data_IF_108615138382
#
_entry.id   IF_108615138382
#
_cell.length_a   1.000
_cell.length_b   1.000
_cell.length_c   1.000
_cell.angle_alpha   90.00
_cell.angle_beta   90.00
_cell.angle_gamma   90.00
#
_symmetry.space_group_name_H-M   'P 1'
#
loop_
_entity.id
_entity.type
_entity.pdbx_description
1 polymer ?
#
# COMPACT_ATOMS: atom_id res chain seq x y z
N UNK A 1 5.99 23.82 -56.08
CA UNK A 1 6.35 22.66 -55.62
C UNK A 1 8.01 22.42 -55.73
N UNK A 2 8.37 22.25 -54.66
CA UNK A 2 9.64 21.69 -54.36
C UNK A 2 9.90 20.96 -54.82
N UNK A 3 11.23 19.94 -54.13
CA UNK A 3 12.17 18.85 -54.24
C UNK A 3 12.61 18.13 -55.64
N UNK A 4 13.55 17.83 -55.71
CA UNK A 4 14.15 16.69 -54.80
C UNK A 4 16.09 16.82 -55.17
N UNK A 5 16.76 17.45 -54.84
CA UNK A 5 18.26 17.02 -55.40
C UNK A 5 18.78 16.25 -54.06
N UNK A 6 19.14 15.18 -53.46
CA UNK A 6 20.15 14.71 -52.94
C UNK A 6 20.71 13.40 -52.76
N UNK A 7 21.86 13.15 -52.25
CA UNK A 7 22.81 11.98 -52.93
C UNK A 7 23.32 11.54 -51.68
N UNK A 8 23.17 9.76 -52.27
CA UNK A 8 23.13 8.94 -50.91
C UNK A 8 24.53 8.19 -50.92
N UNK A 9 25.70 8.45 -50.12
CA UNK A 9 26.74 7.50 -50.03
C UNK A 9 26.66 6.49 -49.07
N UNK A 10 27.33 5.53 -49.96
CA UNK A 10 27.66 3.97 -48.89
C UNK A 10 28.25 3.97 -48.53
N UNK A 11 28.87 3.33 -47.31
CA UNK A 11 29.95 2.11 -47.30
C UNK A 11 29.53 0.99 -46.20
N UNK A 12 29.91 -0.07 -46.75
CA UNK A 12 30.07 -1.19 -46.30
C UNK A 12 31.70 -1.70 -46.18
N UNK A 13 31.94 -2.63 -45.39
CA UNK A 13 33.29 -2.77 -44.49
C UNK A 13 33.76 -4.00 -43.17
N UNK A 14 34.18 -5.12 -43.52
CA UNK A 14 34.00 -5.67 -42.46
C UNK A 14 36.12 -6.26 -42.36
N UNK A 15 35.74 -6.47 -40.75
CA UNK A 15 36.69 -7.57 -40.86
C UNK A 15 38.55 -7.58 -40.52
N UNK A 16 39.61 -6.99 -40.24
CA UNK A 16 40.50 -7.26 -39.89
C UNK A 16 41.40 -7.06 -38.63
N UNK A 17 41.95 -7.99 -37.60
CA UNK A 17 42.80 -9.10 -38.47
C UNK A 17 43.67 -9.44 -37.09
N UNK A 18 44.32 -9.86 -35.76
CA UNK A 18 45.16 -10.73 -35.75
C UNK A 18 46.93 -10.42 -34.82
N UNK A 19 46.92 -10.07 -33.83
CA UNK A 19 48.26 -9.90 -33.03
C UNK A 19 47.98 -10.45 -31.43
N UNK A 20 48.22 -11.65 -31.03
CA UNK A 20 49.34 -11.84 -30.22
C UNK A 20 49.81 -10.88 -29.27
N UNK A 21 50.37 -11.06 -27.67
CA UNK A 21 50.21 -12.31 -26.99
C UNK A 21 50.59 -12.02 -25.30
N UNK A 22 50.03 -13.04 -24.72
CA UNK A 22 51.28 -13.42 -23.21
C UNK A 22 51.35 -12.64 -22.45
N UNK A 23 51.24 -12.92 -20.95
CA UNK A 23 51.65 -13.47 -19.66
C UNK A 23 50.65 -13.58 -18.55
N UNK A 24 50.52 -14.60 -18.37
CA UNK A 24 51.81 -15.28 -16.98
C UNK A 24 51.57 -15.02 -15.69
N UNK A 25 50.75 -15.90 -15.16
CA UNK A 25 50.42 -16.34 -13.15
C UNK A 25 50.86 -15.21 -12.72
N UNK A 26 49.61 -15.15 -11.31
CA UNK A 26 49.89 -15.41 -10.40
C UNK A 26 49.03 -15.69 -9.07
N UNK A 27 49.70 -17.24 -8.74
CA UNK A 27 49.81 -17.78 -6.85
C UNK A 27 48.54 -17.42 -6.17
N UNK A 28 47.47 -18.65 -5.89
CA UNK A 28 46.83 -18.93 -4.82
C UNK A 28 48.25 -18.92 -3.99
N UNK A 29 48.07 -18.45 -2.39
CA UNK A 29 48.50 -19.07 -1.21
C UNK A 29 47.92 -19.11 -0.63
N UNK A 30 47.72 -20.38 0.28
CA UNK A 30 46.69 -20.40 1.68
C UNK A 30 47.61 -19.75 2.69
N UNK A 31 46.26 -19.11 3.81
CA UNK A 31 46.77 -18.86 5.00
C UNK A 31 45.73 -19.70 6.05
N UNK A 32 46.34 -21.03 6.26
CA UNK A 32 45.50 -21.81 7.33
C UNK A 32 45.99 -21.22 8.72
N UNK A 33 44.83 -20.66 9.02
CA UNK A 33 45.12 -19.73 10.60
C UNK A 33 43.98 -21.10 11.14
N UNK A 34 44.99 -22.20 11.99
CA UNK A 34 44.26 -23.03 12.86
C UNK A 34 43.64 -22.85 14.57
N UNK A 35 42.49 -22.74 14.57
CA UNK A 35 41.60 -22.20 16.13
C UNK A 35 40.45 -22.50 16.57
N UNK A 36 40.41 -23.84 16.81
CA UNK A 36 39.07 -24.81 16.27
C UNK A 36 38.53 -24.65 18.36
N UNK A 37 36.91 -24.79 18.32
CA UNK A 37 36.31 -24.64 19.29
C UNK A 37 35.16 -25.73 18.80
N UNK A 38 34.88 -26.44 19.58
CA UNK A 38 33.92 -27.48 19.22
C UNK A 38 32.26 -27.49 18.41
N UNK A 39 31.86 -28.09 17.77
CA UNK A 39 30.91 -28.58 17.05
C UNK A 39 29.65 -28.09 18.05
N UNK A 40 28.28 -27.91 17.82
CA UNK A 40 26.99 -28.89 17.76
C UNK A 40 26.55 -28.34 16.18
N UNK A 41 25.76 -29.64 15.83
CA UNK A 41 25.13 -29.08 14.65
C UNK A 41 23.42 -29.24 14.57
N UNK A 42 22.62 -27.59 14.06
CA UNK A 42 21.74 -27.94 13.99
C UNK A 42 21.05 -27.29 12.29
N UNK A 43 20.59 -27.71 11.54
CA UNK A 43 20.09 -27.31 9.96
C UNK A 43 19.79 -26.42 9.93
N UNK A 44 19.91 -25.49 9.04
CA UNK A 44 19.28 -23.98 8.81
C UNK A 44 18.48 -24.01 7.56
N UNK A 45 17.21 -24.82 7.84
CA UNK A 45 16.31 -25.14 6.92
C UNK A 45 14.70 -25.19 7.81
N UNK A 46 14.53 -24.46 8.28
CA UNK A 46 12.94 -24.11 8.74
C UNK A 46 12.98 -22.81 9.68
N UNK A 47 12.15 -21.52 9.64
CA UNK A 47 12.14 -20.93 10.45
C UNK A 47 11.50 -21.05 11.80
N UNK A 48 12.32 -21.12 13.03
CA UNK A 48 12.16 -21.62 14.11
C UNK A 48 11.07 -20.96 14.30
N UNK A 49 10.24 -21.69 15.24
CA UNK A 49 9.15 -21.66 16.32
C UNK A 49 9.48 -21.64 17.78
N UNK A 50 9.16 -20.73 18.20
CA UNK A 50 9.90 -20.28 19.46
C UNK A 50 9.16 -20.72 20.16
N UNK A 51 8.83 -22.29 20.75
CA UNK A 51 7.24 -22.28 21.67
C UNK A 51 8.07 -22.62 23.04
N UNK A 52 8.23 -21.55 24.30
CA UNK A 52 8.78 -21.57 25.07
C UNK A 52 8.34 -21.21 26.77
N UNK A 53 7.07 -21.99 26.60
CA UNK A 53 6.65 -22.64 27.97
C UNK A 53 6.24 -21.35 28.95
N UNK A 54 5.14 -21.38 29.30
CA UNK A 54 4.40 -21.42 30.44
C UNK A 54 4.54 -20.07 31.45
N UNK A 55 3.64 -19.67 31.80
CA UNK A 55 3.12 -18.69 32.48
C UNK A 55 1.68 -17.80 32.43
N UNK A 56 0.93 -18.59 32.98
CA UNK A 56 0.35 -17.65 32.77
C UNK A 56 -1.16 -16.33 33.24
N UNK A 57 -2.06 -15.36 33.01
CA UNK A 57 -2.72 -14.49 33.20
C UNK A 57 -2.93 -13.25 32.26
N UNK A 58 -4.24 -13.81 31.65
CA UNK A 58 -4.95 -12.79 30.59
C UNK A 58 -4.14 -13.23 29.16
N UNK A 59 -4.51 -12.98 28.21
CA UNK A 59 -4.10 -12.76 26.82
C UNK A 59 -4.23 -11.25 26.43
N UNK A 60 -3.52 -10.81 26.67
CA UNK A 60 -3.56 -9.30 25.98
C UNK A 60 -3.43 -9.75 24.51
N UNK A 61 -4.21 -8.93 23.81
CA UNK A 61 -4.48 -8.92 22.47
C UNK A 61 -2.67 -9.12 21.55
N UNK A 62 -2.50 -10.01 20.72
CA UNK A 62 -1.27 -10.12 19.69
C UNK A 62 -1.29 -9.08 18.58
N UNK A 63 -0.83 -7.82 18.79
CA UNK A 63 -0.62 -7.10 18.01
C UNK A 63 0.32 -6.97 16.92
N UNK A 64 0.32 -6.49 15.58
CA UNK A 64 1.08 -6.13 14.91
C UNK A 64 1.25 -4.89 14.15
N UNK A 65 2.78 -4.33 13.96
CA UNK A 65 3.21 -3.24 13.81
C UNK A 65 2.82 -3.26 12.13
N UNK A 66 2.29 -1.95 11.49
CA UNK A 66 1.41 -1.59 10.17
C UNK A 66 2.30 -0.53 9.92
N UNK A 67 3.88 -0.48 9.06
CA UNK A 67 4.24 0.50 8.39
C UNK A 67 3.50 0.91 7.15
N UNK A 68 3.10 2.04 7.22
CA UNK A 68 2.44 2.74 6.03
C UNK A 68 3.19 3.88 5.89
N UNK A 69 3.27 4.62 4.57
CA UNK A 69 3.50 6.10 4.29
C UNK A 69 3.41 6.44 2.82
N UNK A 70 3.78 7.62 2.46
CA UNK A 70 2.97 8.28 1.26
C UNK A 70 1.32 8.82 1.13
N UNK A 71 0.90 9.59 2.52
CA UNK A 71 -0.16 10.62 2.68
C UNK A 71 -0.29 11.25 1.17
N UNK A 72 -0.60 11.18 0.70
CA UNK A 72 -0.91 12.11 -0.56
C UNK A 72 -1.49 13.52 -0.84
N UNK A 73 -1.07 14.61 -0.24
CA UNK A 73 -1.51 15.77 0.67
C UNK A 73 -0.66 15.57 1.88
N UNK A 74 0.93 15.39 1.97
CA UNK A 74 1.44 14.87 2.94
C UNK A 74 1.32 15.72 4.23
N UNK A 75 0.28 14.88 4.97
CA UNK A 75 0.12 15.68 6.60
C UNK A 75 1.03 15.16 7.39
N UNK A 76 2.31 16.22 7.73
CA UNK A 76 3.21 15.46 8.94
C UNK A 76 2.50 15.85 10.05
N UNK A 77 2.83 14.83 10.95
CA UNK A 77 1.81 15.31 12.32
C UNK A 77 0.42 15.12 12.62
N UNK A 78 0.27 14.24 11.46
CA UNK A 78 -1.50 14.08 11.65
C UNK A 78 -2.34 12.79 12.30
N UNK A 79 -3.27 12.89 12.65
CA UNK A 79 -3.78 12.02 14.08
C UNK A 79 -4.11 10.67 12.85
N UNK A 80 -3.84 9.53 13.00
CA UNK A 80 -4.11 8.18 12.21
C UNK A 80 -5.50 7.80 13.24
N UNK A 81 -7.07 7.68 13.21
CA UNK A 81 -7.95 6.73 13.51
C UNK A 81 -8.16 5.56 12.85
N UNK A 82 -8.15 4.06 13.19
CA UNK A 82 -8.61 2.75 12.68
C UNK A 82 -10.16 2.92 13.42
N UNK A 83 -11.12 2.56 12.33
CA UNK A 83 -12.34 2.28 12.65
C UNK A 83 -12.54 0.44 12.16
N UNK A 84 -13.53 -0.01 12.63
CA UNK A 84 -14.13 -1.24 12.36
C UNK A 84 -14.88 -0.84 11.36
N UNK A 85 -15.20 -1.80 10.53
CA UNK A 85 -16.75 -1.62 9.52
C UNK A 85 -18.03 -1.79 10.29
N UNK A 86 -18.82 -0.79 10.14
CA UNK A 86 -20.39 -0.42 10.36
C UNK A 86 -21.18 -0.32 9.33
N UNK A 87 -21.74 -1.38 8.75
CA UNK A 87 -22.29 -1.21 7.40
C UNK A 87 -23.84 -0.49 7.24
N UNK A 88 -23.80 -0.53 9.10
CA UNK A 88 -25.17 0.42 9.59
C UNK A 88 -25.53 1.68 9.76
N UNK A 89 -24.17 2.33 9.82
CA UNK A 89 -23.68 3.59 9.95
C UNK A 89 -23.40 4.41 8.69
N UNK A 90 -24.42 4.67 8.00
CA UNK A 90 -24.26 5.15 6.65
C UNK A 90 -24.06 6.59 6.75
N UNK A 91 -24.57 7.13 7.69
CA UNK A 91 -24.45 8.75 8.31
C UNK A 91 -23.00 8.86 8.67
N UNK A 92 -22.05 7.98 9.13
CA UNK A 92 -20.88 8.17 9.52
C UNK A 92 -19.60 7.58 8.55
N UNK A 93 -20.23 7.30 7.14
CA UNK A 93 -19.45 6.85 6.17
C UNK A 93 -19.04 5.36 6.69
N UNK A 94 -19.66 4.64 6.93
CA UNK A 94 -19.54 3.05 7.85
C UNK A 94 -18.35 3.25 8.60
N UNK A 95 -18.03 4.27 9.67
CA UNK A 95 -17.32 4.15 10.84
C UNK A 95 -17.86 3.44 11.96
N UNK A 96 -17.42 2.24 12.22
CA UNK A 96 -17.82 1.71 13.42
C UNK A 96 -16.88 2.22 15.11
N UNK A 97 -16.49 1.13 15.80
CA UNK A 97 -15.94 1.32 16.57
C UNK A 97 -14.13 1.48 16.39
N UNK A 98 -13.65 2.34 17.14
CA UNK A 98 -12.27 2.88 17.28
C UNK A 98 -11.43 1.68 17.31
N UNK A 99 -10.74 1.34 16.88
CA UNK A 99 -9.75 -0.11 17.01
C UNK A 99 -8.21 0.26 17.54
N UNK A 100 -7.94 1.89 16.69
CA UNK A 100 -6.63 2.03 17.35
C UNK A 100 -6.37 3.25 16.85
N UNK A 101 -5.34 3.77 17.91
CA UNK A 101 -5.22 5.10 16.41
C UNK A 101 -3.38 5.32 17.06
N UNK A 102 -3.17 6.14 15.87
CA UNK A 102 -1.55 6.20 15.52
C UNK A 102 -1.20 7.53 14.81
N UNK A 103 0.07 7.86 14.48
CA UNK A 103 0.12 9.39 14.24
C UNK A 103 0.79 9.30 12.79
N UNK A 104 1.10 10.40 12.24
CA UNK A 104 2.60 10.73 10.73
C UNK A 104 3.79 11.20 11.65
N UNK A 105 4.89 10.77 10.71
CA UNK A 105 5.82 11.22 11.32
C UNK A 105 6.32 12.32 10.21
N UNK A 106 7.26 13.27 9.95
CA UNK A 106 7.97 14.45 9.61
C UNK A 106 8.60 13.92 7.93
N UNK A 107 7.69 13.22 7.85
CA UNK A 107 7.88 12.61 6.17
C UNK A 107 6.64 12.28 5.97
N UNK A 108 5.61 12.62 6.87
CA UNK A 108 3.88 11.80 6.37
C UNK A 108 3.90 10.43 6.19
N UNK A 109 4.75 9.85 7.14
CA UNK A 109 4.94 8.64 7.27
C UNK A 109 3.87 7.83 8.35
N UNK A 110 3.18 6.71 8.32
CA UNK A 110 2.35 6.35 9.56
C UNK A 110 3.64 5.59 10.38
N UNK A 111 3.13 6.01 11.43
CA UNK A 111 4.17 5.68 12.81
C UNK A 111 3.19 5.10 13.78
N UNK A 112 3.16 4.16 14.93
CA UNK A 112 3.07 3.88 15.94
C UNK A 112 1.35 2.99 15.78
N UNK A 113 1.40 2.81 14.49
CA UNK A 113 0.24 1.88 13.98
C UNK A 113 0.28 0.43 14.79
N UNK A 114 -0.30 -0.10 15.46
CA UNK A 114 -0.50 -1.57 16.51
C UNK A 114 -2.12 -2.05 15.89
N UNK A 115 -2.02 -2.99 15.32
CA UNK A 115 -3.78 -3.48 14.78
C UNK A 115 -3.71 -4.78 15.96
N UNK A 116 -4.94 -5.25 15.98
CA UNK A 116 -5.25 -6.55 17.07
C UNK A 116 -5.06 -7.77 16.06
N UNK A 117 -5.17 -8.74 16.55
CA UNK A 117 -5.00 -10.35 15.79
C UNK A 117 -5.71 -10.83 16.59
N UNK A 118 -7.07 -11.98 15.44
CA UNK A 118 -6.50 -12.10 14.55
C UNK A 118 -7.25 -10.51 13.54
N UNK A 119 -6.99 -10.62 12.54
CA UNK A 119 -7.50 -9.32 12.19
C UNK A 119 -8.56 -9.57 11.03
N UNK A 120 -9.73 -8.43 11.67
CA UNK A 120 -10.84 -8.48 10.83
C UNK A 120 -11.05 -8.04 9.55
N UNK A 121 -11.46 -9.01 8.55
CA UNK A 121 -11.30 -8.90 7.24
C UNK A 121 -10.93 -7.47 6.71
N UNK A 122 -11.70 -5.92 7.27
CA UNK A 122 -10.75 -4.69 6.69
C UNK A 122 -11.34 -3.91 7.77
N UNK A 123 -10.65 -2.83 7.50
CA UNK A 123 -10.43 -1.25 8.79
C UNK A 123 -10.94 -0.15 7.72
N UNK A 124 -11.69 0.60 8.01
CA UNK A 124 -11.19 2.69 7.50
C UNK A 124 -9.89 2.96 8.73
N UNK A 125 -9.24 3.13 7.54
CA UNK A 125 -8.57 4.40 7.95
C UNK A 125 -8.75 5.73 8.14
N UNK A 126 -8.25 6.57 8.60
CA UNK A 126 -8.73 7.92 8.62
C UNK A 126 -7.82 9.42 8.99
N UNK A 127 -7.19 9.99 8.61
CA UNK A 127 -6.16 10.47 8.78
C UNK A 127 -6.94 12.18 8.86
N UNK A 128 -6.57 12.94 10.29
CA UNK A 128 -6.98 13.86 10.27
C UNK A 128 -6.42 14.86 10.39
N UNK A 129 -6.21 16.34 10.40
CA UNK A 129 -5.02 17.32 10.67
C UNK A 129 -5.67 18.27 12.34
N UNK A 130 -5.01 18.34 13.15
CA UNK A 130 -5.39 19.10 14.14
C UNK A 130 -4.55 20.44 14.17
N UNK A 131 -3.50 21.12 15.24
CA UNK A 131 -3.44 22.34 15.34
C UNK A 131 -2.10 22.15 15.27
N UNK A 132 -1.39 21.31 15.20
CA UNK A 132 0.01 21.04 14.56
C UNK A 132 0.26 20.15 13.72
N UNK A 133 -0.45 19.29 13.11
CA UNK A 133 -0.55 18.82 11.68
C UNK A 133 0.13 20.17 10.80
N UNK A 134 0.70 19.85 9.56
CA UNK A 134 1.47 20.45 8.66
C UNK A 134 1.97 19.57 7.14
N UNK A 135 1.08 20.51 6.17
CA UNK A 135 1.21 20.02 4.97
C UNK A 135 3.01 20.16 4.66
N UNK A 136 3.81 19.14 4.01
CA UNK A 136 5.16 18.84 3.73
C UNK A 136 5.87 19.91 3.50
N UNK A 137 5.07 19.98 1.73
CA UNK A 137 5.61 21.22 0.64
C UNK A 137 5.58 22.55 0.93
N UNK A 138 4.39 22.86 1.84
CA UNK A 138 4.01 24.21 2.09
C UNK A 138 4.42 24.53 3.33
N UNK A 139 4.53 23.43 4.53
CA UNK A 139 4.84 24.35 5.46
C UNK A 139 3.85 24.71 6.83
N UNK A 140 2.37 25.26 6.15
CA UNK A 140 1.83 25.17 6.60
C UNK A 140 0.33 24.68 6.75
N UNK A 141 -0.51 25.17 7.57
CA UNK A 141 -2.13 24.04 8.18
C UNK A 141 -2.94 23.66 6.57
N UNK A 142 -3.26 22.12 6.68
CA UNK A 142 -3.51 21.78 5.53
C UNK A 142 -4.98 22.14 5.06
N UNK A 143 -5.15 22.20 3.90
CA UNK A 143 -6.54 22.58 3.19
C UNK A 143 -7.40 21.67 3.38
N UNK A 144 -7.42 20.84 3.18
CA UNK A 144 -7.60 18.90 3.18
C UNK A 144 -7.51 18.45 4.65
N UNK A 145 -8.00 18.53 5.65
CA UNK A 145 -7.93 18.19 7.15
C UNK A 145 -8.50 17.03 7.11
N UNK A 146 -9.43 15.75 6.02
CA UNK A 146 -9.98 14.79 6.53
C UNK A 146 -9.47 14.24 5.28
N UNK A 147 -9.03 12.92 5.36
CA UNK A 147 -8.33 12.09 4.40
C UNK A 147 -8.95 10.17 4.59
N UNK A 148 -9.59 9.40 4.05
CA UNK A 148 -9.59 8.07 4.42
C UNK A 148 -9.40 6.85 3.40
N UNK A 149 -8.85 5.92 3.70
CA UNK A 149 -8.71 4.98 2.96
C UNK A 149 -9.10 3.56 3.77
N UNK A 150 -9.08 2.78 3.12
CA UNK A 150 -9.46 1.09 3.31
C UNK A 150 -8.17 0.44 3.31
N UNK A 151 -8.02 -0.63 4.66
CA UNK A 151 -6.83 -1.02 5.01
C UNK A 151 -7.83 -2.92 5.11
N UNK A 152 -7.77 -3.37 3.94
CA UNK A 152 -7.73 -5.06 3.17
C UNK A 152 -6.69 -5.91 4.00
N UNK A 153 -6.94 -7.19 4.20
CA UNK A 153 -5.98 -8.22 4.80
C UNK A 153 -5.08 -8.81 3.80
N UNK A 154 -5.40 -8.49 2.64
CA UNK A 154 -4.49 -8.49 1.13
C UNK A 154 -3.11 -7.33 1.46
N UNK A 155 -3.79 -6.08 1.36
CA UNK A 155 -3.10 -4.71 1.67
C UNK A 155 -1.80 -4.68 2.64
N UNK A 156 -2.36 -5.41 3.72
CA UNK A 156 -1.72 -5.38 4.87
C UNK A 156 -0.58 -7.25 5.02
N UNK A 157 -1.01 -7.56 3.95
CA UNK A 157 -0.29 -8.91 3.55
C UNK A 157 1.35 -8.61 2.72
N UNK A 158 0.62 -8.09 1.87
CA UNK A 158 1.69 -7.46 0.28
C UNK A 158 2.60 -6.86 1.22
N UNK A 159 2.38 -6.60 2.36
CA UNK A 159 3.48 -5.36 2.84
C UNK A 159 3.64 -4.06 1.97
N UNK A 160 2.39 -3.81 0.90
CA UNK A 160 2.90 -2.29 0.53
C UNK A 160 1.88 -1.29 1.44
N UNK A 161 2.76 -0.26 0.88
CA UNK A 161 2.26 1.22 0.95
C UNK A 161 1.25 1.63 1.62
N UNK A 162 0.53 2.10 2.36
CA UNK A 162 -0.90 2.78 2.93
C UNK A 162 -0.60 3.97 2.23
N UNK A 163 -1.53 4.28 0.95
CA UNK A 163 -2.03 5.37 0.58
C UNK A 163 -3.42 6.09 1.09
N UNK A 164 -3.50 7.21 1.93
CA UNK A 164 -4.42 8.27 1.94
C UNK A 164 -4.32 9.16 1.35
N UNK A 165 -5.67 10.12 0.31
CA UNK A 165 -5.84 10.69 -0.99
C UNK A 165 -6.81 10.94 -1.06
N UNK A 166 -7.33 12.49 -1.44
CA UNK A 166 -8.60 12.82 -1.93
C UNK A 166 -9.30 11.93 -2.52
N UNK A 167 -8.92 10.99 -3.52
CA UNK A 167 -9.26 10.09 -4.76
C UNK A 167 -9.32 8.68 -3.77
N UNK A 168 -8.46 7.91 -2.93
CA UNK A 168 -9.58 7.22 -2.02
C UNK A 168 -10.38 7.37 -1.37
N UNK A 169 -10.59 8.70 -0.52
CA UNK A 169 -11.50 9.12 0.20
C UNK A 169 -12.68 9.25 -0.61
N UNK A 170 -12.75 9.86 -1.72
CA UNK A 170 -14.04 9.46 -2.82
C UNK A 170 -14.33 8.54 -2.61
N UNK A 171 -13.74 7.59 -3.04
CA UNK A 171 -13.68 6.28 -3.45
C UNK A 171 -14.52 5.42 -2.23
N UNK A 172 -13.87 5.42 -1.33
CA UNK A 172 -14.87 5.49 0.53
C UNK A 172 -15.93 5.86 0.41
N UNK A 173 -15.98 7.24 -0.13
CA UNK A 173 -17.45 7.51 0.34
C UNK A 173 -18.25 7.19 -0.84
N UNK A 174 -18.05 7.24 -1.73
CA UNK A 174 -18.58 6.23 -2.93
C UNK A 174 -19.32 4.86 -3.12
N UNK A 175 -18.53 3.98 -2.83
CA UNK A 175 -18.53 3.05 -2.18
C UNK A 175 -19.97 2.61 -0.80
N UNK A 176 -18.89 3.38 -0.05
CA UNK A 176 -20.30 3.46 1.15
C UNK A 176 -21.86 3.52 0.75
N UNK A 177 -21.82 4.87 -0.14
CA UNK A 177 -23.35 5.61 -0.69
C UNK A 177 -23.67 4.18 -1.41
N UNK A 178 -23.40 3.32 -1.67
CA UNK A 178 -23.80 2.44 -2.94
C UNK A 178 -23.37 0.95 -3.22
N UNK A 179 -23.57 0.65 -1.79
CA UNK A 179 -22.71 -0.20 -1.15
C UNK A 179 -23.65 -1.91 -1.74
N UNK A 180 -25.47 -1.30 -1.27
CA UNK A 180 -26.15 -2.28 -0.91
C UNK A 180 -27.20 -2.07 -2.67
N UNK A 181 -26.25 -1.05 -3.60
CA UNK A 181 -26.87 -0.54 -5.11
C UNK A 181 -26.77 -1.86 -6.14
N UNK A 182 -27.89 -2.31 -6.27
CA UNK A 182 -28.59 -3.22 -7.20
C UNK A 182 -28.59 -2.38 -8.39
N UNK A 183 -28.08 -1.10 -9.03
CA UNK A 183 -28.55 -0.33 -10.30
C UNK A 183 -27.30 0.05 -11.00
N UNK A 184 -27.03 -0.22 -12.25
CA UNK A 184 -25.91 -0.62 -13.35
C UNK A 184 -24.78 1.32 -12.46
N UNK A 185 -23.72 1.47 -12.06
CA UNK A 185 -23.13 0.27 -12.38
C UNK A 185 -22.83 -0.26 -11.45
N UNK A 186 -23.20 -0.14 -10.15
CA UNK A 186 -23.09 -0.85 -8.71
C UNK A 186 -23.92 -2.48 -8.91
N UNK A 187 -24.47 -2.94 -9.95
CA UNK A 187 -24.56 -4.07 -9.70
C UNK A 187 -23.74 -5.22 -10.69
N UNK A 188 -22.94 -4.55 -10.89
CA UNK A 188 -21.20 -5.46 -11.52
C UNK A 188 -20.79 -6.27 -10.54
N UNK A 189 -21.72 -6.86 -9.64
CA UNK A 189 -20.92 -7.90 -8.49
C UNK A 189 -21.89 -9.08 -8.26
N UNK A 190 -21.00 -10.17 -8.30
CA UNK A 190 -21.39 -11.36 -8.22
C UNK A 190 -22.36 -11.98 -6.54
N UNK A 191 -23.04 -10.86 -6.15
CA UNK A 191 -23.84 -10.57 -4.65
C UNK A 191 -25.24 -10.81 -5.40
N UNK A 192 -25.84 -11.52 -4.31
CA UNK A 192 -27.37 -11.57 -4.37
C UNK A 192 -28.29 -11.26 -4.00
N UNK A 193 -27.88 -10.60 -2.51
CA UNK A 193 -28.68 -9.43 -1.81
C UNK A 193 -29.02 -8.27 -2.07
N UNK A 194 -27.94 -7.53 -2.94
CA UNK A 194 -27.85 -6.06 -3.23
C UNK A 194 -29.36 -5.43 -3.71
N UNK A 195 -29.71 -4.66 -2.78
CA UNK A 195 -30.33 -3.34 -2.94
C UNK A 195 -32.27 -4.33 -1.91
N UNK A 196 -31.23 -5.06 -1.25
CA UNK A 196 -32.34 -5.69 -0.04
C UNK A 196 -32.57 -4.69 1.08
N UNK A 197 -31.98 -3.46 1.14
CA UNK A 197 -31.95 -2.22 2.01
C UNK A 197 -31.29 -2.66 3.20
N UNK A 198 -30.57 -3.28 3.24
CA UNK A 198 -29.67 -3.72 4.67
C UNK A 198 -27.77 -4.13 3.90
N UNK A 199 -27.51 -2.79 3.96
CA UNK A 199 -25.78 -2.86 3.90
C UNK A 199 -25.03 -4.28 4.36
N UNK A 200 -24.20 -4.78 3.54
CA UNK A 200 -22.72 -5.64 4.82
C UNK A 200 -21.45 -4.82 4.25
N UNK A 201 -20.55 -5.59 5.22
CA UNK A 201 -19.56 -5.45 4.66
C UNK A 201 -18.66 -6.08 3.40
N UNK A 202 -18.90 -7.22 2.70
CA UNK A 202 -19.27 -7.66 1.93
C UNK A 202 -19.62 -6.63 0.63
N UNK A 203 -20.20 -6.43 0.75
CA UNK A 203 -21.34 -5.57 -0.36
C UNK A 203 -20.25 -3.96 0.04
N UNK A 204 -19.89 -3.48 0.76
CA UNK A 204 -19.53 -1.97 0.76
C UNK A 204 -17.97 -2.52 0.05
N UNK A 205 -17.01 -3.60 0.68
CA UNK A 205 -15.62 -3.73 -0.09
C UNK A 205 -15.87 -4.38 -1.62
N UNK A 206 -16.93 -4.79 -2.18
CA UNK A 206 -16.81 -5.14 -3.50
C UNK A 206 -17.36 -3.97 -4.63
N UNK A 207 -17.90 -2.97 -3.29
CA UNK A 207 -18.29 -1.73 -4.30
C UNK A 207 -17.18 -1.13 -4.37
N UNK A 208 -15.79 -0.69 -3.50
CA UNK A 208 -14.91 -0.08 -3.67
C UNK A 208 -13.92 0.02 -5.29
N UNK A 209 -13.99 -1.45 -5.70
CA UNK A 209 -13.26 -1.68 -6.57
C UNK A 209 -14.04 -0.74 -8.05
N UNK A 210 -15.52 -0.45 -8.33
CA UNK A 210 -16.20 0.05 -8.85
C UNK A 210 -16.49 1.66 -8.73
N UNK A 211 -16.37 1.80 -7.37
CA UNK A 211 -15.93 3.20 -6.56
C UNK A 211 -14.62 4.15 -7.43
N UNK A 212 -13.81 3.02 -7.41
CA UNK A 212 -12.13 3.31 -7.54
C UNK A 212 -12.39 3.62 -8.97
N UNK A 213 -12.98 3.19 -10.21
CA UNK A 213 -13.01 2.76 -11.66
C UNK A 213 -13.60 4.47 -11.79
N UNK A 214 -14.81 4.89 -10.75
CA UNK A 214 -15.76 6.10 -11.08
C UNK A 214 -15.04 7.08 -11.06
N UNK A 215 -13.77 7.21 -9.42
CA UNK A 215 -13.19 8.21 -9.33
C UNK A 215 -12.05 8.39 -10.44
N UNK A 216 -11.25 8.22 -11.03
CA UNK A 216 -10.07 7.49 -12.03
C UNK A 216 -10.79 7.84 -13.08
N UNK A 217 -11.95 7.68 -13.74
CA UNK A 217 -12.43 8.12 -14.98
C UNK A 217 -13.04 9.58 -14.77
N UNK A 218 -13.03 10.01 -13.50
CA UNK A 218 -13.71 11.39 -13.56
C UNK A 218 -13.42 12.32 -12.97
N UNK A 219 -12.26 12.23 -12.59
CA UNK A 219 -11.28 12.99 -11.73
C UNK A 219 -9.47 12.55 -12.07
N UNK A 220 -9.10 11.31 -12.07
CA UNK A 220 -8.00 10.89 -13.10
C UNK A 220 -6.25 11.32 -13.37
N UNK A 221 -7.20 12.47 -14.20
CA UNK A 221 -6.54 13.47 -14.94
C UNK A 221 -5.12 12.90 -15.48
N UNK A 222 -5.46 11.37 -16.44
CA UNK A 222 -4.66 10.49 -17.14
C UNK A 222 -3.99 9.39 -16.28
N UNK A 223 -4.19 8.93 -15.45
CA UNK A 223 -4.23 7.90 -14.73
C UNK A 223 -4.43 6.57 -15.23
N UNK A 224 -4.02 5.21 -15.60
CA UNK A 224 -4.61 4.23 -16.22
C UNK A 224 -5.42 3.90 -15.72
N UNK A 225 -6.52 2.96 -16.13
CA UNK A 225 -8.03 2.43 -15.50
C UNK A 225 -7.10 1.09 -14.48
N UNK A 226 -5.98 0.71 -15.50
CA UNK A 226 -5.51 -0.64 -14.50
C UNK A 226 -5.06 -0.44 -13.36
N UNK A 227 -4.67 0.69 -12.59
CA UNK A 227 -3.81 1.16 -11.71
C UNK A 227 -5.16 1.05 -10.11
N UNK A 228 -4.67 0.50 -9.28
CA UNK A 228 -5.70 0.31 -8.27
C UNK A 228 -5.13 1.63 -7.39
N UNK A 229 -5.86 2.27 -6.76
CA UNK A 229 -5.14 4.50 -5.83
C UNK A 229 -5.22 3.46 -4.67
N UNK A 230 -5.69 2.28 -3.94
CA UNK A 230 -5.59 1.77 -2.86
C UNK A 230 -4.14 1.15 -2.68
N UNK A 231 -3.15 0.77 -3.36
CA UNK A 231 -2.13 0.19 -3.54
C UNK A 231 -1.07 1.22 -4.37
N UNK A 232 -1.40 1.64 -4.95
CA UNK A 232 -0.54 2.26 -6.42
C UNK A 232 -0.17 4.13 -5.67
N UNK A 233 1.18 4.48 -5.70
CA UNK A 233 1.16 5.90 -5.57
C UNK A 233 0.67 6.63 -6.74
N UNK A 234 -0.30 7.74 -6.74
CA UNK A 234 -0.51 8.70 -7.27
C UNK A 234 0.46 8.96 -8.10
N UNK A 235 0.78 9.84 -9.40
CA UNK A 235 1.85 10.30 -9.90
C UNK A 235 1.91 11.97 -9.83
N UNK A 236 3.13 12.23 -9.40
CA UNK A 236 3.20 13.80 -8.92
C UNK A 236 3.06 15.24 -9.56
#
# INVERSE_FOLDING_TARGET
MQETVENKPSRKGMNKGIVAEIILALMILTLAACGGSTQDHADIDNPVVDDGGDGGGGGDPVTRSVGGGGIKGPLVDAVVTVYEIDPTDLANGFKGAVVTTATTNAQAQITGLLLPFPFSEAYILEFTSDADTTDIYTGVAPVITTMRTVLTLDLLNSGEQIYATPLTTMAVDLATINADSNTAPWDDRSDTTLGDSTATVDEFLSALSIAAAQVKSTMGFGISQDIDIFDTPPPD
#
